data_IF_277949160593
#
_entry.id   IF_277949160593
#
_cell.length_a   1.000
_cell.length_b   1.000
_cell.length_c   1.000
_cell.angle_alpha   90.00
_cell.angle_beta   90.00
_cell.angle_gamma   90.00
#
_symmetry.space_group_name_H-M   'P 1'
#
loop_
_entity.id
_entity.type
_entity.pdbx_description
1 polymer ?
#
# COMPACT_ATOMS: atom_id res chain seq x y z
N UNK A 1 10.95 21.56 -12.49
CA UNK A 1 10.22 21.63 -11.62
C UNK A 1 9.35 20.03 -11.32
N UNK A 2 9.79 18.77 -10.59
CA UNK A 2 9.09 17.88 -10.22
C UNK A 2 7.71 18.05 -9.48
N UNK A 3 6.66 18.28 -10.32
CA UNK A 3 5.29 18.22 -9.12
C UNK A 3 5.43 17.48 -8.16
N UNK A 4 4.31 17.50 -7.79
CA UNK A 4 4.24 15.94 -6.68
C UNK A 4 4.18 14.91 -7.24
N UNK A 5 4.67 14.03 -6.59
CA UNK A 5 4.78 12.70 -7.28
C UNK A 5 3.79 11.36 -6.45
N UNK A 6 2.93 11.42 -6.82
CA UNK A 6 2.33 10.43 -6.39
C UNK A 6 2.56 9.01 -6.55
N UNK A 7 1.95 7.50 -5.86
CA UNK A 7 1.88 6.20 -6.56
C UNK A 7 0.47 5.83 -6.27
N UNK A 8 -0.41 5.01 -7.21
CA UNK A 8 -1.25 3.82 -6.87
C UNK A 8 -0.66 2.84 -6.21
N UNK A 9 -1.48 2.74 -5.03
CA UNK A 9 -1.77 1.30 -4.39
C UNK A 9 -2.78 0.71 -4.52
N UNK A 10 -3.04 -0.68 -5.27
CA UNK A 10 -3.86 -1.39 -5.54
C UNK A 10 -4.16 -2.70 -4.58
N UNK A 11 -5.05 -2.81 -4.09
CA UNK A 11 -5.22 -3.80 -2.70
C UNK A 11 -6.81 -5.01 -2.66
N UNK A 12 -6.65 -6.05 -2.62
CA UNK A 12 -7.78 -6.87 -2.40
C UNK A 12 -8.40 -6.64 -1.17
N UNK A 13 -9.68 -6.03 -0.56
CA UNK A 13 -9.85 -6.26 0.71
C UNK A 13 -9.79 -7.72 1.13
N UNK A 14 -9.40 -7.99 2.62
CA UNK A 14 -9.39 -9.43 3.00
C UNK A 14 -10.68 -9.80 3.43
N UNK A 15 -11.44 -9.04 3.67
CA UNK A 15 -12.84 -9.21 4.58
C UNK A 15 -14.26 -9.38 3.62
N UNK A 16 -14.00 -8.35 2.59
CA UNK A 16 -14.53 -8.18 1.30
C UNK A 16 -14.24 -8.54 0.23
N UNK A 17 -13.44 -9.00 -0.49
CA UNK A 17 -12.64 -9.24 -1.78
C UNK A 17 -12.99 -8.12 -2.87
N UNK A 18 -13.15 -6.65 -1.95
CA UNK A 18 -13.37 -5.46 -2.70
C UNK A 18 -12.14 -5.47 -3.56
N UNK A 19 -11.55 -4.27 -4.68
CA UNK A 19 -10.75 -3.77 -4.40
C UNK A 19 -10.65 -2.19 -4.19
N UNK A 20 -9.56 -2.18 -3.25
CA UNK A 20 -9.58 -0.52 -2.91
C UNK A 20 -8.76 -0.11 -3.05
N UNK A 21 -7.95 0.95 -3.96
CA UNK A 21 -7.07 1.54 -4.35
C UNK A 21 -6.59 3.02 -3.58
N UNK A 22 -5.89 3.43 -3.92
CA UNK A 22 -5.20 4.69 -3.08
C UNK A 22 -4.16 5.40 -3.50
N UNK A 23 -4.34 6.75 -3.57
CA UNK A 23 -3.15 7.67 -3.53
C UNK A 23 -2.57 7.72 -2.84
N UNK A 24 -0.85 7.88 -2.68
CA UNK A 24 -0.21 7.96 -1.78
C UNK A 24 0.82 8.62 -2.33
N UNK A 25 2.05 9.32 -1.68
CA UNK A 25 3.24 10.25 -1.41
C UNK A 25 3.93 9.65 -1.09
N UNK A 26 5.20 9.21 -1.57
CA UNK A 26 6.70 8.08 -1.58
C UNK A 26 7.77 9.13 -1.64
N UNK A 27 8.48 8.16 -1.16
CA UNK A 27 10.01 8.37 -1.31
C UNK A 27 10.62 7.21 -1.72
N UNK A 28 11.57 8.09 -2.62
CA UNK A 28 12.62 7.04 -3.78
C UNK A 28 13.88 6.74 -2.85
N UNK A 29 14.31 5.47 -2.75
CA UNK A 29 15.93 5.43 -1.83
C UNK A 29 16.27 4.34 -2.82
N UNK A 30 17.74 4.30 -3.52
CA UNK A 30 18.31 2.91 -4.00
C UNK A 30 17.56 2.30 -4.72
N UNK A 31 16.33 2.62 -5.72
CA UNK A 31 15.71 2.18 -6.24
C UNK A 31 14.64 1.11 -6.08
N UNK A 32 14.28 1.70 -4.50
CA UNK A 32 12.82 1.17 -3.92
C UNK A 32 12.19 2.34 -3.49
N UNK A 33 10.62 2.00 -3.36
CA UNK A 33 9.93 3.07 -3.25
C UNK A 33 9.18 2.78 -1.71
N UNK A 34 9.00 4.23 -1.23
CA UNK A 34 8.97 3.98 0.41
C UNK A 34 7.35 4.67 0.76
N UNK A 35 6.32 4.05 1.46
CA UNK A 35 5.53 4.89 1.68
C UNK A 35 5.29 4.81 3.10
N UNK A 36 4.71 5.85 3.88
CA UNK A 36 4.55 5.92 5.29
C UNK A 36 3.09 5.89 5.22
N UNK A 37 2.58 5.21 6.39
CA UNK A 37 0.99 5.05 6.77
C UNK A 37 0.87 5.73 8.02
N UNK A 38 0.20 6.88 7.74
CA UNK A 38 -0.73 7.68 8.72
C UNK A 38 -0.81 7.48 10.09
N UNK A 39 -1.74 5.99 9.98
CA UNK A 39 -2.38 4.82 10.70
C UNK A 39 -2.20 3.53 10.95
N UNK A 40 -0.48 3.66 10.45
CA UNK A 40 0.47 2.49 10.44
C UNK A 40 -0.74 1.27 10.25
N UNK A 41 -0.30 0.36 11.05
CA UNK A 41 -0.99 -0.98 11.13
C UNK A 41 -2.93 -0.65 10.86
N UNK A 42 -3.29 0.57 11.22
CA UNK A 42 -4.41 0.44 10.99
C UNK A 42 -5.40 0.59 9.98
N UNK A 43 -4.31 1.55 9.32
CA UNK A 43 -4.71 1.55 7.61
C UNK A 43 -5.24 -0.27 6.90
N UNK A 44 -6.25 0.46 6.19
CA UNK A 44 -7.25 -0.93 5.50
C UNK A 44 -5.97 -1.44 4.28
N UNK A 45 -5.22 -0.66 3.41
CA UNK A 45 -4.50 -1.36 2.71
C UNK A 45 -3.38 -1.72 3.02
N UNK A 46 -2.59 -1.44 4.22
CA UNK A 46 -1.45 -2.19 4.89
C UNK A 46 -2.09 -3.31 5.77
N UNK A 47 -3.35 -3.28 6.26
CA UNK A 47 -3.75 -4.58 6.29
C UNK A 47 -4.01 -6.06 5.53
N UNK A 48 -4.39 -5.28 3.98
CA UNK A 48 -4.64 -6.00 3.20
C UNK A 48 -3.51 -6.74 2.81
N UNK A 49 -2.24 -6.05 2.37
CA UNK A 49 -0.88 -6.37 2.17
C UNK A 49 -0.35 -7.60 3.43
N UNK A 50 -0.86 -7.48 4.71
CA UNK A 50 0.00 -7.96 5.77
C UNK A 50 -1.12 -9.56 5.32
N UNK A 51 -2.24 -9.25 4.79
CA UNK A 51 -3.03 -10.75 4.75
C UNK A 51 -2.98 -11.36 4.14
N UNK A 52 -2.57 -10.51 2.22
CA UNK A 52 -2.17 -11.60 1.36
C UNK A 52 -0.61 -11.85 1.48
N UNK A 53 0.22 -11.59 2.24
CA UNK A 53 1.62 -11.58 2.30
C UNK A 53 1.94 -13.25 2.67
N UNK A 54 1.16 -13.23 3.89
CA UNK A 54 0.55 -14.53 4.81
C UNK A 54 0.03 -16.02 3.67
N UNK A 55 -0.56 -15.35 3.45
CA UNK A 55 -1.10 -16.19 2.15
C UNK A 55 -0.24 -16.61 1.20
N UNK A 56 0.79 -16.21 0.66
CA UNK A 56 1.85 -16.60 -0.48
C UNK A 56 2.59 -17.19 0.57
N UNK A 57 2.88 -17.26 1.62
CA UNK A 57 4.00 -18.53 2.36
C UNK A 57 3.26 -19.23 2.17
N UNK A 58 2.17 -19.50 2.48
CA UNK A 58 1.57 -20.96 2.52
C UNK A 58 1.76 -22.32 1.09
#
# INVERSE_FOLDING_TARGET
MSGDQFLYISTTGWKTGRQHTIEIWFVKYKERYYVMSEGNKRAHWVQNIIHNLLKSGS
#
